data_IF_408744333825
#
_entry.id   IF_408744333825
#
_cell.length_a   1.000
_cell.length_b   1.000
_cell.length_c   1.000
_cell.angle_alpha   90.00
_cell.angle_beta   90.00
_cell.angle_gamma   90.00
#
_symmetry.space_group_name_H-M   'P 1'
#
loop_
_entity.id
_entity.type
_entity.pdbx_description
1 polymer ?
#
# COMPACT_ATOMS: atom_id res chain seq x y z
N UNK A 1 19.46 -14.79 -9.87
CA UNK A 1 18.32 -15.97 -9.46
C UNK A 1 17.44 -15.47 -8.37
N UNK A 2 17.96 -14.89 -7.24
CA UNK A 2 17.51 -14.39 -5.91
C UNK A 2 17.06 -13.12 -5.91
N UNK A 3 17.34 -12.16 -7.08
CA UNK A 3 16.78 -10.78 -7.50
C UNK A 3 15.40 -11.40 -7.59
N UNK A 4 14.59 -11.86 -8.95
CA UNK A 4 13.85 -12.20 -9.98
C UNK A 4 13.25 -12.85 -9.05
N UNK A 5 13.61 -13.58 -7.78
CA UNK A 5 12.33 -14.39 -6.86
C UNK A 5 11.83 -13.27 -5.80
N UNK A 6 12.81 -11.98 -5.02
CA UNK A 6 12.24 -11.42 -4.58
C UNK A 6 11.20 -9.83 -5.36
N UNK A 7 11.47 -10.44 -6.67
CA UNK A 7 10.61 -9.14 -7.57
C UNK A 7 9.33 -10.40 -7.49
N UNK A 8 9.17 -11.08 -7.92
CA UNK A 8 7.70 -11.99 -8.02
C UNK A 8 7.12 -12.01 -7.03
N UNK A 9 7.67 -12.34 -5.50
CA UNK A 9 7.21 -12.37 -4.50
C UNK A 9 6.74 -10.95 -3.69
N UNK A 10 7.51 -9.78 -4.31
CA UNK A 10 6.96 -8.44 -4.06
C UNK A 10 5.88 -7.77 -5.24
N UNK A 11 5.68 -8.71 -6.44
CA UNK A 11 4.50 -8.79 -7.02
C UNK A 11 3.27 -9.00 -6.59
N UNK A 12 3.72 -10.43 -6.31
CA UNK A 12 2.44 -10.83 -5.31
C UNK A 12 1.81 -10.79 -4.07
N UNK A 13 2.65 -9.87 -3.43
CA UNK A 13 2.49 -9.09 -1.79
C UNK A 13 1.42 -7.81 -2.44
N UNK A 14 2.13 -7.14 -3.18
CA UNK A 14 1.40 -6.12 -3.93
C UNK A 14 0.05 -6.08 -4.28
N UNK A 15 -0.08 -7.62 -5.50
CA UNK A 15 -1.58 -8.32 -5.62
C UNK A 15 -2.65 -8.35 -4.70
N UNK A 16 -2.13 -8.98 -3.88
CA UNK A 16 -2.74 -9.11 -2.30
C UNK A 16 -3.40 -8.10 -1.53
N UNK A 17 -2.71 -7.23 -1.59
CA UNK A 17 -2.91 -6.03 -0.86
C UNK A 17 -3.78 -5.50 -1.54
N UNK A 18 -3.44 -4.96 -2.92
CA UNK A 18 -4.82 -4.32 -4.15
C UNK A 18 -5.72 -5.23 -3.78
N UNK A 19 -5.73 -5.90 -3.85
CA UNK A 19 -7.31 -7.18 -3.86
C UNK A 19 -8.19 -6.92 -2.73
N UNK A 20 -7.38 -6.83 -1.24
CA UNK A 20 -8.04 -6.63 -0.35
C UNK A 20 -8.90 -5.36 -0.50
N UNK A 21 -8.33 -4.31 -0.60
CA UNK A 21 -8.94 -2.82 -1.09
C UNK A 21 -9.62 -3.17 -1.96
N UNK A 22 -10.19 -3.83 -2.88
CA UNK A 22 -10.64 -3.79 -3.88
C UNK A 22 -11.69 -2.94 -3.91
N UNK A 23 -12.48 -1.71 -4.57
CA UNK A 23 -13.47 -1.07 -5.01
C UNK A 23 -13.66 -0.55 -6.45
N UNK A 24 -15.09 -0.57 -6.65
CA UNK A 24 -15.11 0.18 -8.01
C UNK A 24 -15.14 2.10 -7.92
N UNK A 25 -15.20 2.39 -6.85
CA UNK A 25 -14.95 4.04 -6.08
C UNK A 25 -13.90 3.92 -5.12
N UNK A 26 -13.43 5.21 -4.81
CA UNK A 26 -12.77 5.71 -4.42
C UNK A 26 -13.50 5.27 -2.56
N UNK A 27 -14.68 5.46 -2.69
CA UNK A 27 -15.55 5.78 -1.07
C UNK A 27 -15.48 4.07 -0.65
N UNK A 28 -16.02 3.25 -1.48
CA UNK A 28 -16.01 1.72 -1.67
C UNK A 28 -14.49 1.36 -0.76
N UNK A 29 -13.73 1.65 -2.22
CA UNK A 29 -12.45 1.03 -1.12
C UNK A 29 -12.13 1.67 0.24
N UNK A 30 -11.92 3.24 0.53
CA UNK A 30 -12.36 3.25 2.12
C UNK A 30 -12.91 3.01 2.83
N UNK A 31 -14.37 3.00 2.47
CA UNK A 31 -15.46 1.55 3.49
C UNK A 31 -14.79 0.32 3.29
N UNK A 32 -13.79 -0.66 2.43
CA UNK A 32 -13.43 -1.84 2.64
C UNK A 32 -12.29 -1.88 3.56
N UNK A 33 -11.81 -0.47 3.58
CA UNK A 33 -10.62 -0.34 4.35
C UNK A 33 -11.01 -0.10 5.75
N UNK A 34 -11.96 0.67 6.39
CA UNK A 34 -12.97 0.90 7.12
C UNK A 34 -12.94 -0.18 8.45
N UNK A 35 -13.64 -1.13 7.20
CA UNK A 35 -14.43 -2.33 7.43
C UNK A 35 -13.29 -3.07 8.70
N UNK A 36 -12.10 -3.48 7.70
CA UNK A 36 -11.07 -3.99 8.49
C UNK A 36 -10.40 -3.57 9.23
N UNK A 37 -10.30 -2.21 9.49
CA UNK A 37 -9.92 -1.09 10.53
C UNK A 37 -10.85 -0.78 12.07
N UNK A 38 -12.18 -1.36 11.56
CA UNK A 38 -13.33 -1.12 12.64
C UNK A 38 -13.02 -2.75 13.31
N UNK A 39 -12.31 -3.78 12.54
CA UNK A 39 -12.23 -4.90 13.03
C UNK A 39 -11.21 -5.04 13.94
N UNK A 40 -9.91 -4.20 13.73
CA UNK A 40 -9.08 -4.27 14.48
C UNK A 40 -7.85 -3.56 13.44
N UNK A 41 -7.24 -2.59 14.55
CA UNK A 41 -6.42 -1.57 14.04
C UNK A 41 -5.21 -2.35 13.60
N UNK A 42 -4.70 -3.25 14.65
CA UNK A 42 -3.51 -4.12 14.35
C UNK A 42 -3.13 -4.86 13.30
N UNK A 43 -5.08 -5.63 12.92
CA UNK A 43 -5.03 -6.59 11.32
C UNK A 43 -4.91 -5.33 10.52
N UNK A 44 -5.59 -4.39 10.20
CA UNK A 44 -5.35 -3.10 9.30
C UNK A 44 -3.99 -2.63 9.29
N UNK A 45 -3.26 -2.48 10.30
CA UNK A 45 -1.38 -2.44 9.90
C UNK A 45 -0.93 -3.55 9.22
N UNK A 46 -1.25 -4.49 9.38
CA UNK A 46 -0.75 -5.95 9.43
C UNK A 46 -0.66 -5.98 7.94
N UNK A 47 -2.29 -5.77 7.26
CA UNK A 47 -2.75 -6.40 6.37
C UNK A 47 -1.43 -5.21 4.99
N UNK A 48 -0.81 -4.31 5.32
CA UNK A 48 -0.07 -3.64 4.54
C UNK A 48 1.00 -4.05 4.43
N UNK A 49 1.39 -5.67 3.98
CA UNK A 49 2.16 -6.58 4.24
C UNK A 49 3.36 -6.04 3.14
N UNK A 50 3.35 -5.31 2.11
CA UNK A 50 4.00 -4.52 1.20
C UNK A 50 5.34 -3.95 2.01
N UNK A 51 5.11 -2.80 2.64
CA UNK A 51 5.62 -2.62 3.64
C UNK A 51 6.81 -2.93 4.68
N UNK A 52 6.05 -3.82 4.85
CA UNK A 52 6.96 -4.98 5.58
C UNK A 52 8.17 -6.18 5.40
N UNK A 53 7.69 -6.01 3.55
CA UNK A 53 8.11 -6.16 2.60
C UNK A 53 9.37 -5.61 1.99
N UNK A 54 9.41 -4.77 1.46
CA UNK A 54 10.09 -3.60 1.77
C UNK A 54 11.10 -3.43 2.75
N UNK A 55 10.90 -3.58 3.93
CA UNK A 55 11.29 -2.90 5.04
C UNK A 55 12.62 -4.40 5.04
N UNK A 56 12.09 -5.44 4.92
CA UNK A 56 13.03 -6.82 4.68
C UNK A 56 13.70 -6.41 3.87
N UNK A 57 13.62 -6.50 2.91
CA UNK A 57 14.38 -6.44 1.52
C UNK A 57 15.19 -5.11 1.69
N UNK A 58 14.75 -4.18 2.58
CA UNK A 58 16.21 -3.27 2.47
C UNK A 58 17.46 -3.33 3.51
N UNK A 59 16.58 -4.42 4.29
CA UNK A 59 17.08 -4.54 5.68
C UNK A 59 18.27 -5.74 5.27
N UNK A 60 17.67 -7.31 4.93
CA UNK A 60 18.62 -8.20 4.43
C UNK A 60 19.41 -8.00 3.68
N UNK A 61 19.46 -7.08 2.15
CA UNK A 61 20.32 -7.03 1.22
C UNK A 61 21.11 -5.90 1.50
N UNK A 62 20.93 -4.84 2.80
CA UNK A 62 22.01 -3.53 3.55
C UNK A 62 21.60 -2.51 2.34
N UNK A 63 20.40 -2.31 0.93
CA UNK A 63 20.02 -1.63 0.57
C UNK A 63 19.10 -0.45 0.99
N UNK A 64 20.11 0.60 1.56
CA UNK A 64 18.96 1.61 2.11
C UNK A 64 19.46 2.80 0.50
N UNK A 65 19.79 2.55 -0.69
CA UNK A 65 19.63 3.41 -2.07
C UNK A 65 18.78 4.31 -1.99
N UNK A 66 18.56 6.12 -2.86
CA UNK A 66 17.64 6.23 -3.00
C UNK A 66 16.50 6.17 -3.16
N UNK A 67 16.57 4.98 -4.26
CA UNK A 67 15.30 4.26 -4.73
C UNK A 67 14.54 3.56 -3.30
N UNK A 68 15.19 2.47 -3.04
CA UNK A 68 14.89 1.73 -1.83
C UNK A 68 14.24 2.38 -0.64
N UNK A 69 15.09 3.43 -0.13
CA UNK A 69 14.68 4.51 0.58
C UNK A 69 12.84 4.90 0.57
N UNK A 70 13.28 5.55 -0.91
CA UNK A 70 11.86 6.03 -1.45
C UNK A 70 10.58 5.30 -1.81
N UNK A 71 10.69 3.73 -1.96
CA UNK A 71 9.92 2.93 -1.51
C UNK A 71 9.69 2.77 -0.52
N UNK A 72 10.43 2.88 1.29
CA UNK A 72 9.97 2.62 2.29
C UNK A 72 9.41 4.15 3.10
N UNK A 73 9.63 5.16 2.33
CA UNK A 73 9.01 6.16 2.03
C UNK A 73 7.82 7.01 2.26
N UNK A 74 7.61 6.22 0.52
CA UNK A 74 6.05 6.64 -0.10
C UNK A 74 5.28 5.38 0.65
N UNK A 75 5.40 4.09 0.81
CA UNK A 75 4.60 3.11 1.68
C UNK A 75 4.69 3.51 2.98
N UNK A 76 5.19 4.19 3.60
CA UNK A 76 4.66 4.76 5.29
C UNK A 76 4.25 5.88 5.16
N UNK A 77 4.27 6.71 4.42
CA UNK A 77 3.49 7.93 4.14
C UNK A 77 2.01 7.50 3.82
N UNK A 78 1.94 6.30 2.79
CA UNK A 78 0.78 5.97 2.47
C UNK A 78 -0.40 4.94 3.53
N UNK A 79 0.04 4.39 4.55
CA UNK A 79 -0.34 4.24 5.89
C UNK A 79 -0.28 4.94 6.48
N UNK A 80 0.06 6.00 6.74
CA UNK A 80 -0.06 7.29 7.93
C UNK A 80 -1.51 7.85 6.99
N UNK A 81 -1.09 8.55 5.87
CA UNK A 81 -2.37 8.73 5.49
C UNK A 81 -3.92 7.71 5.66
N UNK A 82 -4.00 6.95 5.17
CA UNK A 82 -4.88 5.71 5.61
C UNK A 82 -5.53 6.00 6.95
N UNK A 83 -4.22 5.62 7.74
CA UNK A 83 -4.80 5.60 9.23
C UNK A 83 -5.41 6.69 9.64
N UNK A 84 -4.98 7.68 9.73
CA UNK A 84 -5.15 9.30 9.91
C UNK A 84 -6.76 9.13 9.12
N UNK A 85 -6.84 8.82 7.76
CA UNK A 85 -8.63 8.76 7.63
C UNK A 85 -9.79 7.80 7.87
N UNK A 86 -8.85 6.94 7.76
CA UNK A 86 -9.40 5.73 9.24
C UNK A 86 -10.27 6.49 10.29
N UNK A 87 -9.12 7.34 10.84
CA UNK A 87 -9.83 7.71 12.63
C UNK A 87 -10.80 8.47 12.69
N UNK A 88 -10.47 9.41 11.34
CA UNK A 88 -11.94 10.77 10.99
C UNK A 88 -13.10 9.63 10.81
N UNK A 89 -13.04 8.72 9.95
CA UNK A 89 -14.55 8.07 10.02
C UNK A 89 -14.95 7.47 11.02
N UNK A 90 -13.63 6.68 12.03
CA UNK A 90 -13.96 6.41 13.34
C UNK A 90 -14.91 7.49 14.33
N UNK A 91 -14.47 8.46 13.98
CA UNK A 91 -14.95 9.96 15.13
C UNK A 91 -16.01 9.87 14.74
N UNK A 92 -16.54 9.06 13.37
CA UNK A 92 -18.57 9.80 12.95
C UNK A 92 -18.09 11.09 11.74
N UNK A 93 -16.78 11.13 11.49
CA UNK A 93 -17.36 12.22 10.16
C UNK A 93 -17.13 11.23 8.75
N UNK A 94 -18.16 12.47 7.92
CA UNK A 94 -18.65 11.50 6.84
C UNK A 94 -17.71 11.68 5.68
N UNK A 95 -17.16 10.23 4.56
CA UNK A 95 -16.50 9.90 4.22
C UNK A 95 -16.44 11.48 2.94
N UNK A 96 -17.69 12.42 2.50
CA UNK A 96 -17.73 13.36 1.56
C UNK A 96 -16.82 14.80 2.26
N UNK A 97 -17.13 14.76 3.39
CA UNK A 97 -16.41 15.81 4.32
C UNK A 97 -14.85 15.25 4.39
N UNK A 98 -14.23 14.67 4.29
CA UNK A 98 -12.79 13.83 4.15
C UNK A 98 -12.20 14.01 2.73
N UNK A 99 -13.16 13.41 2.16
CA UNK A 99 -12.55 13.55 0.34
C UNK A 99 -13.85 14.31 -0.20
N UNK A 100 -13.80 15.51 -0.99
CA UNK A 100 -15.09 16.03 -1.33
C UNK A 100 -15.50 15.32 -2.91
N UNK A 101 -14.83 13.83 -3.69
CA UNK A 101 -14.74 13.48 -4.49
C UNK A 101 -14.94 12.14 -4.51
N UNK A 102 -16.21 11.58 -5.11
CA UNK A 102 -15.53 9.85 -5.54
C UNK A 102 -15.42 9.77 -6.77
N UNK A 103 -14.01 9.34 -7.35
CA UNK A 103 -13.50 9.04 -8.11
C UNK A 103 -13.46 7.41 -8.77
N UNK A 104 -14.28 6.92 -9.78
CA UNK A 104 -14.30 5.59 -10.41
C UNK A 104 -12.57 5.05 -10.19
N UNK A 105 -12.25 4.02 -9.46
CA UNK A 105 -11.57 3.35 -9.25
C UNK A 105 -10.53 2.29 -10.86
N UNK A 106 -10.31 2.82 -12.11
CA UNK A 106 -10.14 2.01 -12.99
C UNK A 106 -9.06 1.12 -12.64
N UNK A 107 -9.24 0.11 -12.89
CA UNK A 107 -7.92 -1.14 -12.99
C UNK A 107 -6.55 -0.63 -13.40
N UNK A 108 -6.74 0.12 -13.76
CA UNK A 108 -5.30 0.53 -13.96
C UNK A 108 -4.52 1.54 -12.79
N UNK A 109 -5.47 2.05 -12.38
CA UNK A 109 -5.08 2.64 -11.12
C UNK A 109 -5.13 2.11 -9.57
N UNK A 110 -5.95 1.08 -9.70
CA UNK A 110 -5.65 -0.08 -8.84
C UNK A 110 -4.35 -1.38 -8.37
N UNK A 111 -4.01 -1.34 -9.45
CA UNK A 111 -2.62 -2.30 -9.90
C UNK A 111 -1.46 -1.25 -10.00
N UNK A 112 -1.37 -0.12 -9.97
CA UNK A 112 -0.47 0.93 -10.50
C UNK A 112 0.38 0.53 -9.37
N UNK A 113 0.42 -0.11 -8.11
CA UNK A 113 1.61 -0.21 -7.21
C UNK A 113 2.28 -1.69 -7.40
N UNK A 114 1.59 -2.02 -8.11
CA UNK A 114 1.64 -3.84 -8.48
C UNK A 114 3.03 -3.43 -9.41
N UNK A 115 2.90 -2.65 -10.17
CA UNK A 115 3.89 -2.06 -11.33
C UNK A 115 5.19 -1.25 -10.52
N UNK A 116 4.91 -0.17 -10.24
CA UNK A 116 5.54 1.20 -9.77
C UNK A 116 6.48 0.42 -8.68
N UNK A 117 6.09 -0.44 -7.47
CA UNK A 117 7.06 -0.52 -6.38
C UNK A 117 8.22 -2.09 -6.51
N UNK A 118 7.51 -2.76 -7.44
CA UNK A 118 8.94 -3.85 -7.88
C UNK A 118 9.61 -3.08 -9.11
N UNK A 119 8.83 -2.65 -10.07
CA UNK A 119 10.05 -2.03 -11.02
C UNK A 119 10.79 -0.95 -10.17
N UNK A 120 10.68 0.15 -9.15
CA UNK A 120 11.38 0.48 -8.55
C UNK A 120 12.58 0.43 -7.75
N UNK A 121 11.91 -1.43 -7.41
CA UNK A 121 12.94 -2.26 -6.56
C UNK A 121 14.11 -3.18 -7.48
N UNK A 122 13.52 -3.09 -8.53
CA UNK A 122 14.74 -3.82 -9.75
C UNK A 122 15.61 -2.13 -9.72
N UNK A 123 15.12 -1.24 -10.15
CA UNK A 123 16.31 0.04 -10.28
C UNK A 123 17.39 0.37 -9.11
N UNK A 124 16.61 -0.14 -8.07
CA UNK A 124 17.65 0.07 -6.78
C UNK A 124 18.31 -1.21 -6.59
N UNK A 125 18.31 -2.09 -6.99
CA UNK A 125 19.21 -3.64 -7.17
C UNK A 125 19.98 -3.06 -8.75
N UNK A 126 19.82 -2.45 -9.39
CA UNK A 126 20.66 -2.84 -10.42
C UNK A 126 21.24 -1.62 -11.14
N UNK A 127 20.75 -0.24 -10.38
CA UNK A 127 22.13 0.80 -9.90
C UNK A 127 22.45 0.88 -8.80
#
# INVERSE_FOLDING_TARGET
MEIVHFFFIFVSIELFESNWQKSSTLYGMLENNFLVYKKNIFLYFILHISFFYSLYLSLSSNNFGFWMSSILALKFFDIIFKLSIMKKLSDGININEIIPFDANITPILRYLNVLIYPLLFIFATTL
#
